data_IF_394759813824
#
_entry.id   IF_394759813824
#
_cell.length_a   1.000
_cell.length_b   1.000
_cell.length_c   1.000
_cell.angle_alpha   90.00
_cell.angle_beta   90.00
_cell.angle_gamma   90.00
#
_symmetry.space_group_name_H-M   'P 1'
#
loop_
_entity.id
_entity.type
_entity.pdbx_description
1 polymer ?
#
# COMPACT_ATOMS: atom_id res chain seq x y z
N UNK A 1 22.10 -15.14 21.85
CA UNK A 1 21.06 -15.05 21.02
C UNK A 1 20.67 -16.03 20.38
N UNK A 2 19.46 -16.66 20.01
CA UNK A 2 18.98 -18.09 19.56
C UNK A 2 19.00 -17.11 18.19
N UNK A 3 19.61 -18.30 17.51
CA UNK A 3 19.78 -17.95 15.79
C UNK A 3 18.72 -19.07 14.96
N UNK A 4 17.68 -18.68 14.80
CA UNK A 4 16.52 -19.53 14.45
C UNK A 4 16.65 -19.90 13.20
N UNK A 5 17.06 -20.80 12.15
CA UNK A 5 16.99 -21.27 10.69
C UNK A 5 16.43 -20.62 10.09
N UNK A 6 16.48 -20.20 8.67
CA UNK A 6 16.07 -19.65 7.93
C UNK A 6 14.92 -20.36 7.47
N UNK A 7 14.83 -21.47 7.66
CA UNK A 7 13.32 -22.13 7.51
C UNK A 7 12.32 -22.49 8.64
N UNK A 8 12.90 -22.08 9.73
CA UNK A 8 11.73 -21.75 10.70
C UNK A 8 11.31 -20.69 10.83
N UNK A 9 12.09 -19.44 10.52
CA UNK A 9 11.77 -17.56 9.98
C UNK A 9 10.76 -18.12 8.87
N UNK A 10 11.00 -18.82 8.19
CA UNK A 10 10.15 -19.00 6.66
C UNK A 10 8.90 -19.63 7.02
N UNK A 11 8.82 -20.47 7.58
CA UNK A 11 7.50 -21.64 8.40
C UNK A 11 6.79 -20.93 9.40
N UNK A 12 7.41 -19.57 10.18
CA UNK A 12 6.56 -18.49 11.30
C UNK A 12 5.57 -17.90 10.48
N UNK A 13 6.65 -17.26 9.53
CA UNK A 13 6.01 -16.36 8.55
C UNK A 13 4.69 -16.29 7.95
N UNK A 14 4.35 -18.01 7.22
CA UNK A 14 3.62 -18.57 6.48
C UNK A 14 2.40 -18.52 7.80
N UNK A 15 2.71 -19.32 8.61
CA UNK A 15 1.84 -19.48 9.88
C UNK A 15 1.14 -18.64 10.90
N UNK A 16 2.02 -17.44 10.69
CA UNK A 16 1.35 -15.90 11.25
C UNK A 16 0.21 -15.11 9.77
N UNK A 17 0.70 -15.26 8.65
CA UNK A 17 -0.29 -15.11 7.80
C UNK A 17 -1.29 -15.91 7.37
N UNK A 18 -1.37 -17.23 7.98
CA UNK A 18 -2.41 -18.14 8.10
C UNK A 18 -3.52 -17.55 9.08
N UNK A 19 -2.89 -17.52 9.97
CA UNK A 19 -3.65 -17.17 11.55
C UNK A 19 -4.22 -15.71 11.42
N UNK A 20 -3.73 -15.18 10.55
CA UNK A 20 -4.10 -13.75 10.72
C UNK A 20 -5.19 -13.62 10.08
N UNK A 21 -5.39 -14.25 8.22
CA UNK A 21 -6.51 -14.48 7.81
C UNK A 21 -7.65 -15.00 8.77
N UNK A 22 -7.67 -15.95 9.19
CA UNK A 22 -8.44 -16.84 10.08
C UNK A 22 -9.35 -15.77 10.84
N UNK A 23 -8.25 -15.58 11.74
CA UNK A 23 -8.49 -14.07 12.70
C UNK A 23 -9.42 -12.79 11.78
N UNK A 24 -8.98 -13.07 10.77
CA UNK A 24 -10.07 -11.96 10.03
C UNK A 24 -11.21 -12.16 9.90
N UNK A 25 -11.13 -13.62 8.88
CA UNK A 25 -12.50 -13.96 8.44
C UNK A 25 -13.57 -14.28 9.22
N UNK A 26 -13.17 -14.70 10.82
CA UNK A 26 -13.65 -15.13 11.81
C UNK A 26 -14.58 -13.25 12.23
N UNK A 27 -13.68 -12.51 12.66
CA UNK A 27 -13.67 -11.40 13.54
C UNK A 27 -14.81 -10.73 12.26
N UNK A 28 -14.91 -10.55 10.61
CA UNK A 28 -16.06 -9.85 10.03
C UNK A 28 -17.17 -10.88 9.90
N UNK A 29 -17.46 -11.85 10.18
CA UNK A 29 -18.64 -12.83 10.26
C UNK A 29 -19.11 -12.77 11.75
N UNK A 30 -18.26 -12.46 12.59
CA UNK A 30 -18.95 -12.04 13.79
C UNK A 30 -19.43 -10.13 13.81
N UNK A 31 -18.80 -9.63 12.95
CA UNK A 31 -19.12 -8.37 12.63
C UNK A 31 -20.26 -8.16 12.05
N UNK A 32 -20.52 -9.07 11.10
CA UNK A 32 -22.14 -8.58 10.20
C UNK A 32 -22.97 -9.64 10.78
N UNK A 33 -22.53 -10.30 11.78
CA UNK A 33 -23.93 -11.07 12.41
C UNK A 33 -24.37 -10.04 13.53
N UNK A 34 -23.43 -9.43 14.00
CA UNK A 34 -24.08 -9.17 15.26
C UNK A 34 -23.78 -7.45 15.33
N UNK A 35 -23.15 -6.70 14.52
CA UNK A 35 -23.37 -5.18 15.02
C UNK A 35 -23.74 -4.75 13.06
N UNK A 36 -23.28 -5.24 12.06
CA UNK A 36 -23.56 -4.79 11.06
C UNK A 36 -25.71 -4.37 10.92
N UNK A 37 -25.66 -4.95 10.65
CA UNK A 37 -27.26 -4.92 10.85
C UNK A 37 -27.66 -3.54 11.89
N UNK A 38 -27.03 -2.95 12.63
CA UNK A 38 -27.61 -2.25 13.42
C UNK A 38 -26.91 -1.10 13.09
N UNK A 39 -25.42 -1.19 12.75
CA UNK A 39 -24.52 0.38 12.55
C UNK A 39 -24.43 0.67 10.74
N UNK A 40 -24.95 -0.63 10.00
CA UNK A 40 -24.85 -0.32 8.45
C UNK A 40 -23.51 -0.01 7.91
N UNK A 41 -22.37 -0.48 8.90
CA UNK A 41 -20.87 -0.17 8.39
C UNK A 41 -20.35 -1.55 7.58
N UNK A 42 -19.37 -0.97 7.28
CA UNK A 42 -17.76 -1.79 6.12
C UNK A 42 -17.12 -2.50 6.96
N UNK A 43 -16.29 -3.24 6.78
CA UNK A 43 -15.54 -3.93 7.01
C UNK A 43 -14.36 -4.42 5.82
N UNK A 44 -13.15 -4.11 6.22
CA UNK A 44 -12.19 -5.02 5.40
C UNK A 44 -10.55 -5.28 6.20
N UNK A 45 -9.39 -5.82 5.33
CA UNK A 45 -7.87 -5.84 5.80
C UNK A 45 -7.59 -5.04 4.84
N UNK A 46 -6.48 -4.18 5.61
CA UNK A 46 -5.59 -2.89 4.78
C UNK A 46 -4.24 -4.39 4.14
N UNK A 47 -3.87 -3.90 3.26
CA UNK A 47 -3.06 -4.80 2.56
C UNK A 47 -2.03 -3.44 1.77
N UNK A 48 -0.90 -3.75 1.91
CA UNK A 48 0.49 -2.75 1.71
C UNK A 48 0.84 -3.61 0.38
N UNK A 49 1.37 -2.91 -0.88
CA UNK A 49 1.72 -3.25 -1.85
C UNK A 49 2.72 -1.90 -2.81
N UNK A 50 3.66 -2.30 -3.50
CA UNK A 50 4.63 -1.25 -4.31
C UNK A 50 4.47 -2.06 -5.53
N UNK A 51 4.47 -0.96 -6.73
CA UNK A 51 4.34 -1.80 -7.85
C UNK A 51 5.72 -2.22 -8.15
N UNK A 52 5.84 -3.72 -8.63
CA UNK A 52 7.50 -4.61 -8.99
C UNK A 52 7.05 -4.23 -10.26
N UNK A 53 7.89 -3.17 -11.06
CA UNK A 53 7.91 -3.37 -12.54
C UNK A 53 9.06 -4.31 -13.25
N UNK A 54 8.75 -5.21 -14.10
CA UNK A 54 9.52 -6.05 -14.34
C UNK A 54 11.13 -5.26 -15.57
N UNK A 55 11.99 -5.30 -14.94
CA UNK A 55 13.12 -4.60 -15.73
C UNK A 55 13.14 -5.15 -17.43
N UNK A 56 12.32 -5.99 -17.93
CA UNK A 56 12.21 -6.20 -18.90
C UNK A 56 11.34 -7.19 -19.50
N UNK A 57 10.73 -7.65 -20.94
CA UNK A 57 9.39 -8.47 -21.24
C UNK A 57 9.33 -9.68 -21.64
N UNK A 58 10.75 -10.55 -20.51
CA UNK A 58 11.53 -11.96 -20.95
C UNK A 58 10.46 -12.44 -19.76
N UNK A 59 10.09 -13.62 -20.26
CA UNK A 59 8.82 -14.60 -19.64
C UNK A 59 9.40 -15.05 -17.94
N UNK A 60 10.71 -15.13 -17.98
CA UNK A 60 11.24 -15.15 -16.41
C UNK A 60 11.25 -14.19 -15.75
N UNK A 61 11.51 -12.95 -16.36
CA UNK A 61 11.30 -11.49 -14.89
C UNK A 61 9.47 -11.30 -14.71
N UNK A 62 8.67 -11.75 -15.91
CA UNK A 62 7.61 -11.67 -15.74
C UNK A 62 6.86 -12.64 -14.29
N UNK A 63 7.59 -13.84 -15.00
CA UNK A 63 7.07 -14.52 -13.70
C UNK A 63 7.61 -14.39 -12.20
N UNK A 64 8.79 -13.84 -12.10
CA UNK A 64 9.55 -13.24 -11.21
C UNK A 64 8.73 -11.89 -10.40
N UNK A 65 8.01 -11.09 -11.08
CA UNK A 65 7.30 -9.89 -10.91
C UNK A 65 5.51 -11.06 -10.39
N UNK A 66 4.91 -11.49 -10.92
CA UNK A 66 3.87 -12.33 -10.47
C UNK A 66 4.25 -12.92 -9.16
N UNK A 67 5.78 -13.85 -8.50
CA UNK A 67 5.82 -14.03 -7.58
C UNK A 67 5.85 -12.89 -6.39
N UNK A 68 6.66 -11.99 -7.08
CA UNK A 68 6.73 -10.69 -6.04
C UNK A 68 5.21 -9.78 -5.64
N UNK A 69 4.35 -10.46 -6.51
CA UNK A 69 2.67 -9.56 -6.11
C UNK A 69 2.54 -10.98 -5.51
N UNK A 70 2.90 -12.36 -5.72
CA UNK A 70 1.78 -13.20 -4.80
C UNK A 70 2.28 -12.87 -3.26
N UNK A 71 3.57 -12.65 -3.29
CA UNK A 71 4.34 -12.68 -1.69
C UNK A 71 4.14 -11.31 -0.88
N UNK A 72 3.61 -10.02 -1.50
CA UNK A 72 3.72 -9.18 -1.21
C UNK A 72 2.16 -8.93 -0.51
N UNK A 73 1.30 -9.17 -2.06
CA UNK A 73 0.18 -8.53 -1.63
C UNK A 73 -1.17 -9.72 -1.56
N UNK A 74 -1.06 -10.30 -2.97
CA UNK A 74 -1.77 -11.67 -3.36
C UNK A 74 -2.04 -12.32 -2.17
N UNK A 75 -1.32 -12.74 -1.19
CA UNK A 75 -1.04 -13.93 -0.31
C UNK A 75 -2.20 -13.48 0.70
N UNK A 76 -2.38 -12.16 0.99
CA UNK A 76 -3.57 -11.91 1.69
C UNK A 76 -5.23 -11.73 1.02
N UNK A 77 -4.84 -10.96 -0.24
CA UNK A 77 -5.97 -10.73 -1.47
C UNK A 77 -6.66 -12.51 -1.57
N UNK A 78 -5.90 -13.05 -2.35
CA UNK A 78 -6.50 -14.07 -3.19
C UNK A 78 -7.21 -15.14 -2.33
N UNK A 79 -6.53 -15.70 -0.85
CA UNK A 79 -7.68 -16.15 0.26
C UNK A 79 -8.86 -15.58 0.21
N UNK A 80 -9.04 -14.10 0.58
CA UNK A 80 -10.23 -13.51 1.07
C UNK A 80 -11.29 -13.39 -0.02
N UNK A 81 -10.39 -13.61 -1.83
CA UNK A 81 -11.35 -13.36 -3.06
C UNK A 81 -11.96 -14.78 -3.96
N UNK A 82 -10.74 -15.57 -3.93
CA UNK A 82 -10.59 -17.08 -4.52
C UNK A 82 -10.78 -18.26 -3.73
N UNK A 83 -10.83 -17.89 -2.18
CA UNK A 83 -10.53 -19.07 -1.26
C UNK A 83 -9.17 -20.06 -1.42
N UNK A 84 -7.48 -19.47 -1.67
CA UNK A 84 -6.90 -20.31 -1.97
C UNK A 84 -5.63 -19.50 -2.14
N UNK A 85 -4.90 -19.31 -1.37
CA UNK A 85 -3.36 -19.15 -1.71
C UNK A 85 -2.93 -18.67 -2.90
N UNK A 86 -2.03 -18.18 -3.24
CA UNK A 86 -1.18 -18.00 -5.14
C UNK A 86 -0.64 -18.91 -5.21
N UNK A 87 -0.41 -19.97 -6.24
CA UNK A 87 -0.07 -20.94 -6.75
C UNK A 87 1.97 -20.85 -6.44
N UNK A 88 2.19 -19.53 -7.05
CA UNK A 88 3.87 -19.69 -6.75
C UNK A 88 4.25 -19.53 -5.25
N UNK A 89 3.26 -19.38 -4.46
CA UNK A 89 3.43 -19.76 -2.78
C UNK A 89 2.81 -20.78 -2.18
N UNK A 90 2.49 -21.29 -2.74
CA UNK A 90 2.02 -22.95 -2.77
C UNK A 90 3.34 -23.83 -3.04
N UNK A 91 3.91 -23.58 -4.46
CA UNK A 91 4.94 -23.94 -4.77
C UNK A 91 6.43 -24.01 -4.09
N UNK A 92 6.61 -22.54 -3.95
CA UNK A 92 8.10 -22.01 -2.99
C UNK A 92 7.57 -22.92 -1.31
N UNK A 93 6.21 -22.66 -0.58
CA UNK A 93 6.23 -22.54 0.69
C UNK A 93 6.42 -24.23 0.72
N UNK A 94 5.44 -24.72 0.17
CA UNK A 94 5.48 -26.38 0.09
C UNK A 94 4.49 -27.11 1.04
N UNK A 95 4.95 -27.90 1.99
CA UNK A 95 4.38 -28.64 3.35
C UNK A 95 4.64 -27.07 5.05
N UNK A 96 5.37 -26.81 4.14
CA UNK A 96 4.98 -25.44 5.19
C UNK A 96 3.62 -24.85 5.11
N UNK A 97 3.26 -24.16 4.10
CA UNK A 97 2.50 -23.26 3.55
C UNK A 97 0.95 -24.21 4.80
N UNK A 98 0.19 -23.65 5.28
CA UNK A 98 -0.81 -24.21 6.28
C UNK A 98 -2.32 -24.52 4.47
N UNK A 99 -2.32 -25.10 4.92
CA UNK A 99 -3.59 -25.86 4.02
C UNK A 99 -4.88 -25.05 4.62
N UNK A 100 -6.15 -24.44 3.89
CA UNK A 100 -7.18 -24.09 4.82
C UNK A 100 -8.12 -25.31 4.59
N UNK A 101 -8.99 -25.69 5.14
CA UNK A 101 -10.05 -26.78 5.21
C UNK A 101 -11.55 -26.11 4.94
N UNK A 102 -12.40 -26.55 4.17
CA UNK A 102 -13.48 -26.67 3.53
C UNK A 102 -14.41 -25.71 4.20
N UNK A 103 -14.38 -25.47 5.58
CA UNK A 103 -14.70 -24.86 6.25
C UNK A 103 -14.21 -23.56 6.57
N UNK A 104 -12.90 -23.49 6.51
CA UNK A 104 -12.29 -22.35 7.12
C UNK A 104 -12.19 -21.23 5.54
N UNK A 105 -12.21 -22.18 4.50
CA UNK A 105 -12.74 -21.37 3.22
C UNK A 105 -13.79 -20.66 3.11
N UNK A 106 -14.77 -21.28 3.59
CA UNK A 106 -16.51 -20.93 3.96
C UNK A 106 -16.47 -19.32 4.57
N UNK A 107 -15.78 -19.20 5.03
CA UNK A 107 -16.00 -18.18 5.84
C UNK A 107 -15.00 -17.12 5.83
N UNK A 108 -13.67 -17.14 5.21
CA UNK A 108 -12.71 -17.00 4.38
C UNK A 108 -12.78 -16.29 3.00
N UNK A 109 -13.58 -16.76 2.05
CA UNK A 109 -14.17 -15.86 0.75
C UNK A 109 -14.66 -15.26 0.92
N UNK A 110 -14.87 -13.70 0.50
CA UNK A 110 -15.83 -12.85 0.23
C UNK A 110 -15.84 -12.25 2.22
N UNK A 111 -14.90 -12.18 2.66
CA UNK A 111 -14.67 -11.61 4.27
C UNK A 111 -14.32 -10.23 4.10
N UNK A 112 -14.47 -9.14 2.58
CA UNK A 112 -14.31 -8.07 2.89
C UNK A 112 -15.53 -7.30 1.80
N UNK A 113 -15.73 -5.79 2.56
CA UNK A 113 -16.84 -5.40 1.80
C UNK A 113 -16.53 -3.90 0.50
N UNK A 114 -14.84 -3.67 0.71
CA UNK A 114 -14.08 -2.79 -0.32
C UNK A 114 -12.68 -3.38 0.25
N UNK A 115 -11.68 -3.24 -0.97
CA UNK A 115 -10.45 -2.88 -0.79
C UNK A 115 -9.34 -2.29 -0.30
N UNK A 116 -8.50 -2.25 0.67
CA UNK A 116 -8.11 -1.14 1.52
C UNK A 116 -6.68 -1.31 0.92
N UNK A 117 -6.19 -0.49 0.40
CA UNK A 117 -4.49 -0.35 0.24
C UNK A 117 -3.36 0.39 0.41
N UNK A 118 -2.56 0.41 0.70
CA UNK A 118 -1.14 0.82 1.54
C UNK A 118 -0.13 0.80 0.16
N UNK A 119 0.51 2.26 -0.47
CA UNK A 119 1.00 1.97 -0.95
C UNK A 119 1.92 3.16 -0.95
N UNK A 120 3.25 3.16 -1.42
CA UNK A 120 4.16 4.51 -1.08
C UNK A 120 5.20 4.28 -2.21
N UNK A 121 5.66 3.74 -3.33
CA UNK A 121 6.59 3.08 -4.12
C UNK A 121 6.64 2.54 -4.90
N UNK A 122 7.75 2.03 -6.16
CA UNK A 122 7.77 1.16 -6.78
C UNK A 122 9.32 0.69 -7.06
N UNK A 123 9.45 -0.20 -7.18
CA UNK A 123 10.67 -1.13 -7.55
C UNK A 123 10.83 -2.08 -8.91
N UNK A 124 11.95 -2.19 -9.57
CA UNK A 124 12.08 -3.61 -10.60
C UNK A 124 12.64 -4.42 -9.76
N UNK A 125 11.68 -5.64 -10.87
CA UNK A 125 12.08 -7.36 -10.91
C UNK A 125 13.55 -7.62 -11.90
N UNK A 126 14.22 -8.01 -11.57
CA UNK A 126 15.83 -8.07 -12.30
C UNK A 126 15.72 -9.62 -13.26
N UNK A 127 14.88 -10.52 -12.51
CA UNK A 127 14.51 -11.83 -12.73
C UNK A 127 15.76 -12.51 -12.06
N UNK A 128 16.55 -11.83 -11.20
CA UNK A 128 17.48 -12.77 -10.29
C UNK A 128 16.70 -13.50 -9.39
N UNK A 129 17.44 -14.30 -8.42
CA UNK A 129 17.07 -14.71 -6.63
C UNK A 129 17.56 -14.12 -6.02
N UNK A 130 17.05 -13.71 -4.75
CA UNK A 130 17.23 -12.87 -3.80
C UNK A 130 17.12 -13.85 -2.75
N UNK A 131 18.35 -15.17 -1.70
CA UNK A 131 18.26 -16.02 -1.15
C UNK A 131 17.89 -15.36 0.57
N UNK A 132 18.02 -14.19 0.78
CA UNK A 132 17.87 -13.20 2.33
C UNK A 132 16.48 -12.86 1.81
N UNK A 133 15.63 -12.61 0.79
CA UNK A 133 14.06 -11.83 0.45
C UNK A 133 13.34 -13.25 1.18
N UNK A 134 12.91 -12.74 2.06
CA UNK A 134 11.27 -13.86 2.41
C UNK A 134 9.91 -13.88 2.05
N UNK A 135 10.37 -12.74 1.32
CA UNK A 135 8.91 -12.24 0.51
C UNK A 135 8.90 -13.09 -1.38
N UNK A 136 9.61 -14.40 -1.04
CA UNK A 136 9.26 -14.92 -2.18
C UNK A 136 10.71 -15.57 -3.10
N UNK A 137 12.03 -14.87 -2.61
CA UNK A 137 13.36 -14.98 -2.90
C UNK A 137 13.37 -14.63 -4.49
N UNK A 138 12.88 -13.57 -4.63
CA UNK A 138 12.60 -12.24 -5.31
C UNK A 138 13.74 -11.00 -5.51
N UNK A 139 14.69 -10.90 -6.60
CA UNK A 139 15.87 -10.04 -6.56
C UNK A 139 15.23 -9.07 -6.89
N UNK A 140 15.32 -7.54 -6.29
CA UNK A 140 14.88 -6.28 -7.02
C UNK A 140 16.07 -5.65 -6.75
N UNK A 141 15.40 -4.20 -7.63
CA UNK A 141 16.24 -3.29 -7.56
C UNK A 141 16.11 -2.10 -8.05
N UNK A 142 16.05 -0.72 -7.25
CA UNK A 142 15.67 0.89 -8.08
C UNK A 142 16.02 1.17 -8.94
N UNK A 143 17.19 0.38 -9.55
CA UNK A 143 17.49 0.83 -10.98
C UNK A 143 17.33 0.23 -11.79
N UNK A 144 16.83 0.36 -13.02
CA UNK A 144 17.00 -0.33 -14.61
C UNK A 144 18.12 -0.58 -15.07
N UNK A 145 18.25 -1.42 -16.76
CA UNK A 145 19.23 -2.18 -17.01
C UNK A 145 20.10 -0.57 -17.34
N UNK A 146 19.69 0.34 -17.39
CA UNK A 146 20.62 1.95 -18.06
C UNK A 146 21.13 2.75 -16.66
N UNK A 147 20.95 1.94 -15.36
CA UNK A 147 20.62 2.42 -14.13
C UNK A 147 20.31 4.00 -14.05
N UNK A 148 18.50 4.33 -14.55
CA UNK A 148 17.79 5.16 -14.18
C UNK A 148 17.24 4.64 -12.74
N UNK A 149 17.26 5.38 -12.22
CA UNK A 149 16.09 5.29 -10.81
C UNK A 149 14.72 5.12 -10.80
N UNK A 150 14.23 4.34 -10.26
CA UNK A 150 12.87 3.87 -10.15
C UNK A 150 12.28 5.19 -10.35
N UNK A 151 12.61 6.39 -9.38
CA UNK A 151 11.80 7.46 -8.70
C UNK A 151 12.50 8.51 -9.29
N UNK A 152 11.94 9.77 -8.93
CA UNK A 152 12.46 10.80 -8.86
C UNK A 152 13.60 11.48 -8.33
N UNK A 153 13.42 11.29 -6.35
CA UNK A 153 13.60 11.32 -5.54
C UNK A 153 13.41 10.10 -4.40
N UNK A 154 14.70 9.93 -3.84
CA UNK A 154 14.76 9.26 -2.57
C UNK A 154 14.36 9.19 -1.16
N UNK A 155 13.70 8.86 -0.28
CA UNK A 155 13.34 9.16 0.82
C UNK A 155 14.26 8.89 1.39
N UNK A 156 13.57 9.28 3.07
CA UNK A 156 15.12 8.61 3.72
C UNK A 156 14.82 6.76 4.14
N UNK A 157 14.26 5.82 3.61
CA UNK A 157 14.29 4.25 3.73
C UNK A 157 14.70 4.41 2.08
N UNK A 158 15.23 3.34 2.27
CA UNK A 158 16.25 3.20 1.27
C UNK A 158 15.05 2.42 0.02
N UNK A 159 13.91 1.60 0.56
CA UNK A 159 12.87 1.53 0.02
C UNK A 159 12.02 2.39 -0.72
N UNK A 160 11.75 3.56 -0.23
CA UNK A 160 10.49 3.83 -0.67
C UNK A 160 11.46 5.35 -1.71
N UNK A 161 10.95 5.43 -2.87
CA UNK A 161 10.88 6.51 -3.81
C UNK A 161 9.87 7.04 -4.67
N UNK A 162 9.69 7.92 -4.51
CA UNK A 162 9.14 9.04 -5.15
C UNK A 162 8.93 8.53 -6.82
N UNK A 163 8.04 7.99 -6.80
CA UNK A 163 7.75 6.79 -8.20
C UNK A 163 5.97 6.57 -8.35
N UNK A 164 5.27 7.77 -8.90
CA UNK A 164 3.92 7.82 -8.90
C UNK A 164 3.40 6.95 -10.29
N UNK A 165 4.37 7.19 -11.00
CA UNK A 165 3.86 5.72 -12.23
C UNK A 165 3.45 4.81 -12.06
N UNK A 166 3.93 4.11 -10.95
CA UNK A 166 3.93 2.43 -10.43
C UNK A 166 2.36 2.39 -9.74
N UNK A 167 2.10 3.53 -9.27
CA UNK A 167 1.18 3.61 -8.44
C UNK A 167 -0.15 3.43 -9.43
N UNK A 168 -0.70 4.03 -10.22
CA UNK A 168 -1.32 3.76 -11.43
C UNK A 168 -1.21 2.27 -11.89
N UNK A 169 -0.35 1.59 -12.21
CA UNK A 169 0.17 0.72 -12.32
C UNK A 169 -0.52 -0.34 -11.31
N UNK A 170 0.09 -0.22 -10.44
CA UNK A 170 -1.01 -0.74 -9.22
C UNK A 170 -2.32 -0.67 -8.93
N UNK A 171 -2.87 0.55 -9.07
CA UNK A 171 -4.47 0.63 -9.12
C UNK A 171 -4.90 -0.35 -10.05
N UNK A 172 -4.82 -0.02 -11.35
CA UNK A 172 -5.21 -1.11 -12.42
C UNK A 172 -5.50 -2.31 -12.33
N UNK A 173 -4.17 -3.11 -11.52
CA UNK A 173 -3.88 -4.78 -11.43
C UNK A 173 -4.88 -4.72 -10.33
N UNK A 174 -4.80 -3.91 -8.80
CA UNK A 174 -5.73 -4.44 -7.99
C UNK A 174 -7.21 -4.46 -8.87
N UNK A 175 -7.96 -3.87 -9.70
CA UNK A 175 -9.08 -3.10 -9.93
C UNK A 175 -9.75 -4.32 -11.22
N UNK A 176 -8.68 -4.62 -12.22
CA UNK A 176 -8.49 -5.90 -13.01
C UNK A 176 -9.17 -7.26 -12.29
N UNK A 177 -7.67 -7.79 -11.09
CA UNK A 177 -7.86 -9.29 -10.82
C UNK A 177 -8.90 -8.79 -9.20
N UNK A 178 -9.11 -7.83 -8.63
CA UNK A 178 -10.46 -8.04 -7.43
C UNK A 178 -11.68 -6.92 -7.18
N UNK A 179 -11.15 -5.89 -7.50
CA UNK A 179 -12.46 -5.27 -7.41
C UNK A 179 -13.71 -4.55 -8.59
N UNK A 180 -13.53 -4.95 -9.80
CA UNK A 180 -14.14 -4.39 -10.54
C UNK A 180 -15.43 -5.54 -10.85
N UNK A 181 -14.75 -6.83 -11.02
CA UNK A 181 -15.69 -8.18 -11.15
C UNK A 181 -16.68 -8.28 -9.51
N UNK A 182 -16.14 -8.00 -8.43
CA UNK A 182 -16.62 -7.88 -7.20
C UNK A 182 -17.57 -6.90 -6.73
N UNK A 183 -17.29 -5.73 -7.67
CA UNK A 183 -18.21 -4.26 -7.57
C UNK A 183 -17.41 -3.76 -6.38
N UNK A 184 -16.43 -3.74 -5.84
CA UNK A 184 -15.86 -3.50 -4.46
C UNK A 184 -15.07 -2.10 -5.02
N UNK A 185 -15.43 -1.50 -3.90
CA UNK A 185 -14.76 0.30 -3.54
C UNK A 185 -13.22 -0.26 -3.33
N UNK A 186 -11.65 0.76 -3.71
CA UNK A 186 -11.00 0.86 -3.42
C UNK A 186 -10.73 2.07 -2.24
N UNK A 187 -9.88 2.10 -1.26
CA UNK A 187 -9.80 3.04 -0.16
C UNK A 187 -7.97 2.93 -0.21
N UNK A 188 -7.74 3.92 -0.69
CA UNK A 188 -5.56 4.47 -0.71
C UNK A 188 -5.58 4.68 0.87
N UNK A 189 -5.27 3.61 2.21
CA UNK A 189 -5.69 3.74 3.70
C UNK A 189 -3.72 4.40 4.10
N UNK A 190 -2.83 4.49 3.40
CA UNK A 190 -2.01 5.14 3.10
C UNK A 190 -1.16 5.34 1.80
N UNK A 191 -0.51 6.61 1.96
CA UNK A 191 0.39 7.16 1.16
C UNK A 191 1.28 7.97 1.84
N UNK A 192 2.47 7.75 1.97
CA UNK A 192 3.16 9.22 2.09
C UNK A 192 4.69 9.15 1.93
N UNK A 193 5.74 9.85 2.24
CA UNK A 193 6.81 10.40 1.87
C UNK A 193 7.76 10.69 2.80
N UNK A 194 8.73 10.34 3.75
CA UNK A 194 10.19 11.36 4.48
C UNK A 194 11.29 11.36 3.74
N UNK A 195 10.96 12.54 3.97
CA UNK A 195 11.84 13.85 2.82
C UNK A 195 13.22 13.27 3.74
N UNK A 196 14.56 12.72 2.45
CA UNK A 196 15.58 12.84 3.10
C UNK A 196 16.41 13.45 3.89
N UNK A 197 17.09 13.24 4.76
CA UNK A 197 17.92 14.63 5.32
C UNK A 197 16.98 15.18 6.55
N UNK A 198 15.62 15.54 6.60
CA UNK A 198 14.76 16.15 7.44
C UNK A 198 15.00 16.35 8.33
N UNK A 199 15.28 15.27 9.50
CA UNK A 199 15.88 15.34 10.46
C UNK A 199 16.68 15.71 11.13
N UNK A 200 17.63 16.55 9.98
CA UNK A 200 18.40 17.39 10.51
C UNK A 200 18.22 18.83 10.50
N UNK A 201 17.13 19.46 9.39
CA UNK A 201 16.82 20.49 9.81
C UNK A 201 15.83 20.71 11.48
N UNK A 202 15.75 22.32 11.37
CA UNK A 202 15.34 22.71 12.49
C UNK A 202 14.22 23.89 11.89
N UNK A 203 13.39 23.95 12.95
CA UNK A 203 12.34 25.42 13.08
C UNK A 203 12.82 26.47 12.39
N UNK A 204 11.98 26.99 11.78
CA UNK A 204 11.34 26.91 10.69
C UNK A 204 11.20 26.30 9.22
N UNK A 205 12.42 25.86 9.15
CA UNK A 205 12.35 24.96 7.79
C UNK A 205 11.87 23.55 8.11
N UNK A 206 12.01 22.93 8.58
CA UNK A 206 11.07 21.63 8.92
C UNK A 206 9.62 21.88 8.25
N UNK A 207 9.06 23.53 8.07
CA UNK A 207 7.65 23.34 8.05
C UNK A 207 7.72 23.31 5.93
N UNK A 208 8.98 23.44 5.16
CA UNK A 208 8.89 23.78 3.76
C UNK A 208 9.39 22.69 3.61
N UNK A 209 9.02 21.64 2.92
CA UNK A 209 8.61 20.01 2.69
C UNK A 209 8.82 19.71 0.87
N UNK A 210 9.52 20.50 0.04
CA UNK A 210 8.93 20.69 -1.03
C UNK A 210 9.28 19.09 -1.74
N UNK A 211 10.04 17.74 -1.79
CA UNK A 211 9.98 16.65 -1.61
C UNK A 211 8.60 16.33 -1.15
N UNK A 212 7.92 16.38 -0.52
CA UNK A 212 7.07 15.76 0.30
C UNK A 212 5.73 16.69 -0.12
N UNK A 213 5.93 17.92 -1.04
CA UNK A 213 4.75 18.40 -2.00
C UNK A 213 4.56 17.36 -2.85
N UNK A 214 5.97 17.71 -3.78
CA UNK A 214 6.01 16.85 -5.38
C UNK A 214 5.51 15.46 -5.07
N UNK A 215 5.82 15.09 -3.80
CA UNK A 215 5.31 13.15 -3.80
C UNK A 215 4.14 13.74 -4.02
N UNK A 216 3.03 14.18 -3.28
CA UNK A 216 1.64 13.95 -3.09
C UNK A 216 0.95 14.62 -3.71
N UNK A 217 1.97 15.56 -5.00
CA UNK A 217 1.21 16.28 -6.66
C UNK A 217 0.89 14.90 -7.27
N UNK A 218 2.47 14.04 -7.69
CA UNK A 218 2.42 13.15 -8.60
C UNK A 218 1.57 12.13 -8.35
N UNK A 219 1.22 11.35 -6.70
CA UNK A 219 0.04 10.30 -6.52
C UNK A 219 -1.12 10.94 -6.65
N UNK A 220 -1.53 11.69 -5.93
CA UNK A 220 -2.86 12.53 -6.72
C UNK A 220 -3.02 12.60 -8.09
N UNK A 221 -2.26 13.06 -8.52
CA UNK A 221 -2.04 13.01 -10.28
C UNK A 221 -2.80 11.83 -10.57
N UNK A 222 -1.78 10.68 -10.56
CA UNK A 222 -1.99 9.40 -10.70
C UNK A 222 -3.48 8.83 -10.13
N UNK A 223 -4.01 9.03 -9.18
CA UNK A 223 -5.07 8.76 -8.23
C UNK A 223 -6.41 9.31 -9.36
N UNK A 224 -5.95 10.81 -9.76
CA UNK A 224 -6.74 11.19 -10.39
C UNK A 224 -6.93 10.60 -11.69
N UNK A 225 -5.96 10.42 -12.77
CA UNK A 225 -6.22 9.23 -13.76
C UNK A 225 -6.46 8.14 -13.38
N UNK A 226 -6.34 7.58 -12.67
CA UNK A 226 -7.30 6.38 -12.57
C UNK A 226 -8.58 6.02 -12.23
N UNK A 227 -9.11 7.23 -11.31
CA UNK A 227 -10.60 7.62 -11.39
C UNK A 227 -11.47 7.89 -12.88
N UNK A 228 -10.49 8.94 -13.47
CA UNK A 228 -11.08 9.50 -14.77
C UNK A 228 -11.26 8.83 -16.20
N UNK A 229 -9.81 8.30 -15.92
CA UNK A 229 -9.66 7.71 -17.32
C UNK A 229 -9.74 6.17 -17.55
N UNK A 230 -9.07 5.79 -15.80
CA UNK A 230 -9.41 4.35 -15.91
C UNK A 230 -10.43 3.96 -15.46
N UNK A 231 -11.30 4.51 -15.31
CA UNK A 231 -12.96 4.13 -14.32
C UNK A 231 -12.54 3.37 -13.46
N UNK A 232 -12.10 3.62 -12.59
CA UNK A 232 -11.17 2.80 -10.83
C UNK A 232 -12.34 3.17 -9.90
N UNK A 233 -13.08 2.58 -9.52
CA UNK A 233 -14.02 2.78 -8.26
C UNK A 233 -12.74 3.10 -6.93
N UNK A 234 -12.51 3.97 -6.98
CA UNK A 234 -11.95 4.58 -5.52
C UNK A 234 -12.48 5.86 -5.02
N UNK A 235 -12.66 5.05 -3.51
CA UNK A 235 -14.02 6.06 -2.94
C UNK A 235 -13.02 7.08 -1.34
N UNK A 236 -11.59 6.31 -1.29
CA UNK A 236 -10.79 7.54 -0.28
C UNK A 236 -9.39 6.98 -0.50
N UNK A 237 -8.48 8.50 0.05
CA UNK A 237 -7.27 8.91 0.19
C UNK A 237 -6.75 9.38 1.33
N UNK A 238 -5.92 8.48 1.41
CA UNK A 238 -5.48 9.12 3.16
C UNK A 238 -4.27 9.02 3.38
N UNK A 239 -3.47 10.05 3.38
CA UNK A 239 -1.68 10.55 3.70
C UNK A 239 -1.64 10.19 4.45
N UNK A 240 -0.39 9.02 4.78
CA UNK A 240 0.31 8.83 6.19
C UNK A 240 1.61 10.03 6.25
N UNK A 241 1.17 10.69 7.26
CA UNK A 241 0.38 10.49 7.82
C UNK A 241 -0.13 12.44 8.69
N UNK A 242 -1.18 12.31 8.84
CA UNK A 242 -1.46 13.70 9.70
C UNK A 242 -0.65 14.45 10.52
N UNK A 243 0.14 13.64 11.45
CA UNK A 243 1.22 14.21 12.44
C UNK A 243 2.53 13.19 12.23
N UNK A 244 3.62 14.32 12.03
CA UNK A 244 4.27 13.64 12.67
C UNK A 244 4.37 12.55 13.96
N UNK A 245 4.77 11.01 13.77
CA UNK A 245 4.82 9.67 14.53
C UNK A 245 6.44 9.00 14.60
N UNK A 246 5.69 8.19 15.99
CA UNK A 246 6.80 7.27 15.73
C UNK A 246 7.08 6.29 15.03
N UNK A 247 7.93 5.97 13.86
CA UNK A 247 7.86 5.40 12.99
C UNK A 247 8.63 3.82 13.20
N UNK A 248 8.08 2.77 14.21
CA UNK A 248 8.22 1.70 14.37
C UNK A 248 9.69 1.45 15.08
N UNK A 249 10.46 0.78 14.80
CA UNK A 249 11.79 0.81 15.24
C UNK A 249 13.21 1.69 15.20
N UNK A 250 12.70 2.46 14.18
CA UNK A 250 13.29 3.99 13.43
C UNK A 250 12.95 4.64 14.49
N UNK A 251 12.21 5.21 15.34
CA UNK A 251 11.80 6.08 16.56
C UNK A 251 11.18 7.28 15.57
N UNK A 252 11.75 8.26 16.18
CA UNK A 252 11.15 9.87 15.43
C UNK A 252 12.04 10.40 14.44
N UNK A 253 13.24 9.22 13.78
CA UNK A 253 14.01 9.98 13.36
C UNK A 253 13.38 10.43 11.59
N UNK A 254 12.60 9.27 10.85
CA UNK A 254 11.52 9.49 9.87
C UNK A 254 10.68 10.07 10.04
N UNK A 255 10.78 11.49 9.15
CA UNK A 255 9.55 11.82 9.83
C UNK A 255 8.37 12.01 8.04
N UNK A 256 6.85 11.06 8.35
CA UNK A 256 6.17 11.21 6.88
C UNK A 256 4.69 12.13 7.28
N UNK A 257 5.04 12.78 8.52
CA UNK A 257 3.83 13.76 9.00
C UNK A 257 3.69 14.75 8.16
N UNK A 258 2.52 15.45 7.62
CA UNK A 258 2.29 16.72 6.68
C UNK A 258 2.22 17.71 7.80
N UNK A 259 2.53 17.50 9.34
CA UNK A 259 2.21 18.29 10.18
C UNK A 259 3.52 18.14 11.05
N UNK A 260 4.49 18.73 11.68
CA UNK A 260 5.41 18.80 12.33
C UNK A 260 4.75 18.78 13.54
N UNK A 261 5.31 17.99 14.38
CA UNK A 261 5.24 18.15 16.27
C UNK A 261 6.32 18.56 16.34
N UNK A 262 6.57 19.80 17.71
CA UNK A 262 7.72 20.33 18.79
C UNK A 262 7.55 19.60 20.13
N UNK A 263 8.04 18.08 20.03
CA UNK A 263 7.91 17.44 21.63
C UNK A 263 8.36 18.17 22.10
N UNK A 264 9.27 19.21 21.88
CA UNK A 264 9.87 19.72 22.96
C UNK A 264 9.56 21.15 23.61
N UNK A 265 8.37 21.46 22.76
CA UNK A 265 7.46 22.83 23.15
C UNK A 265 6.03 22.02 23.32
N UNK A 266 5.88 20.66 24.22
CA UNK A 266 4.83 20.85 24.64
C UNK A 266 3.60 19.98 23.78
N UNK A 267 4.66 19.39 22.43
CA UNK A 267 3.95 18.82 21.49
C UNK A 267 2.93 19.78 20.63
N UNK A 268 3.37 21.00 20.32
CA UNK A 268 2.98 21.74 19.59
C UNK A 268 2.94 21.65 18.15
N UNK A 269 1.85 21.72 16.92
CA UNK A 269 1.25 21.28 16.14
C UNK A 269 1.75 22.39 14.60
N UNK A 270 2.49 22.20 13.76
CA UNK A 270 2.69 23.18 12.73
C UNK A 270 2.72 22.61 11.46
N UNK A 271 1.43 22.93 10.69
CA UNK A 271 0.97 22.40 8.95
C UNK A 271 2.00 22.73 8.40
N UNK A 272 2.84 21.47 7.50
CA UNK A 272 3.71 21.78 6.68
C UNK A 272 3.46 22.33 5.04
N UNK A 273 4.02 22.60 4.06
CA UNK A 273 3.69 23.12 2.89
C UNK A 273 2.89 22.01 2.50
N UNK A 274 3.25 21.00 2.76
CA UNK A 274 2.59 19.25 2.05
C UNK A 274 1.19 19.36 2.34
N UNK A 275 0.65 20.14 4.05
CA UNK A 275 -0.63 19.92 4.60
C UNK A 275 -1.30 20.60 3.18
N UNK A 276 -0.87 22.00 2.39
CA UNK A 276 -1.38 22.79 1.69
C UNK A 276 -1.40 22.17 0.32
N UNK A 277 -0.84 21.66 0.04
CA UNK A 277 -0.79 20.45 -1.71
C UNK A 277 -2.21 19.59 -1.23
N UNK A 278 -2.05 18.77 -0.07
CA UNK A 278 -3.26 18.00 0.09
C UNK A 278 -4.42 18.59 0.61
N UNK A 279 -4.83 19.59 1.22
CA UNK A 279 -5.77 20.13 1.22
C UNK A 279 -6.13 20.90 -0.18
N UNK A 280 -5.30 21.54 -0.70
CA UNK A 280 -5.64 22.41 -1.74
C UNK A 280 -6.27 20.72 -2.99
N UNK A 281 -5.87 20.04 -3.09
CA UNK A 281 -5.89 19.02 -4.48
C UNK A 281 -7.45 18.58 -3.50
N UNK A 282 -7.86 18.07 -2.49
CA UNK A 282 -9.05 17.41 -1.76
C UNK A 282 -10.45 18.71 -2.02
N UNK A 283 -9.89 19.96 -1.60
CA UNK A 283 -10.75 21.07 -2.14
C UNK A 283 -11.10 21.18 -3.73
N UNK A 284 -10.71 20.91 -4.34
CA UNK A 284 -10.61 20.91 -5.85
C UNK A 284 -11.42 19.59 -5.94
N UNK A 285 -11.15 18.96 -6.03
CA UNK A 285 -11.24 17.27 -6.46
C UNK A 285 -13.07 16.81 -5.52
N UNK A 286 -13.01 17.36 -4.63
CA UNK A 286 -14.24 17.52 -3.65
C UNK A 286 -15.39 18.26 -4.09
N UNK A 287 -16.43 18.17 -4.35
CA UNK A 287 -17.89 19.23 -4.38
C UNK A 287 -18.43 18.74 -3.21
N UNK A 288 -18.54 19.80 -2.83
CA UNK A 288 -19.65 19.94 -1.46
C UNK A 288 -20.75 19.69 -2.25
N UNK A 289 -21.71 18.46 -2.22
CA UNK A 289 -23.02 18.53 -2.28
C UNK A 289 -23.82 18.59 -1.51
N UNK A 290 -24.98 19.20 -0.20
CA UNK A 290 -25.07 19.39 0.66
C UNK A 290 -25.91 18.11 1.54
N UNK A 291 -25.79 17.08 0.64
CA UNK A 291 -25.85 15.88 1.16
C UNK A 291 -25.53 14.66 1.30
N UNK A 292 -23.81 15.02 1.09
CA UNK A 292 -22.70 13.98 1.47
C UNK A 292 -21.89 14.60 -0.05
N UNK A 293 -20.30 13.66 0.37
CA UNK A 293 -19.25 13.77 -0.65
C UNK A 293 -19.49 12.70 -1.56
N UNK A 294 -19.89 13.48 -3.17
CA UNK A 294 -20.01 12.71 -4.36
C UNK A 294 -18.69 13.77 -5.06
N UNK A 295 -17.79 13.10 -5.67
CA UNK A 295 -16.75 13.08 -6.55
C UNK A 295 -17.47 13.46 -7.84
N UNK A 296 -16.94 15.16 -8.48
CA UNK A 296 -16.97 15.16 -9.57
C UNK A 296 -16.09 15.72 -9.92
N UNK A 297 -15.42 15.10 -10.67
CA UNK A 297 -13.98 15.48 -11.23
C UNK A 297 -13.95 15.95 -12.25
N UNK A 298 -14.67 17.93 -12.06
CA UNK A 298 -14.25 18.59 -13.42
C UNK A 298 -13.42 18.69 -14.23
N UNK A 299 -14.05 18.09 -15.69
CA UNK A 299 -13.32 18.39 -17.06
C UNK A 299 -12.53 19.53 -17.36
N UNK A 300 -11.79 19.98 -16.34
CA UNK A 300 -10.61 21.28 -16.19
C UNK A 300 -9.53 20.72 -15.19
N UNK A 301 -8.80 19.83 -15.41
CA UNK A 301 -7.48 20.30 -15.24
C UNK A 301 -6.82 20.31 -16.52
N UNK A 302 -6.47 21.88 -16.79
CA UNK A 302 -5.99 22.39 -17.65
C UNK A 302 -4.46 22.07 -18.32
N UNK A 303 -4.00 22.10 -19.19
CA UNK A 303 -2.90 21.91 -20.25
C UNK A 303 -1.57 22.29 -18.98
#
# INVERSE_FOLDING_TARGET
>A
MVTLSRNTIRRGIVLVGHNLLLAHAHTVALYRQKYQPQQGGKISIVNSCDWPEPIDDSPDVKAMQQKRLDFAFHWFSDPIYFGRYPQSMIEYAGSRLPQFTPDEVRVLQGSCDFFALNSYSSMYVTGGTNTYDAGGCVETSFFDKEGRAVGTNRGCFEWLWDAPWGFRKLLRHVDARYTRSAGHEIFITENGFPTNGEHHRRFPDLLHDTERQNFYDGYLQQLSEAVVEDGINIKGYMAWSLLETMEWYCGYGPRLGVTYVDRANGFKRYPKDSTKVVAAWFKSAIKKDGKGVEPELGTQVRA
#
